data_IF_357246006018
#
_entry.id   IF_357246006018
#
_cell.length_a   1.000
_cell.length_b   1.000
_cell.length_c   1.000
_cell.angle_alpha   90.00
_cell.angle_beta   90.00
_cell.angle_gamma   90.00
#
_symmetry.space_group_name_H-M   'P 1'
#
loop_
_entity.id
_entity.type
_entity.pdbx_description
1 polymer ?
#
# COMPACT_ATOMS: atom_id res chain seq x y z
N UNK A 1 -11.21 51.64 -7.45
CA UNK A 1 -9.54 51.09 -7.32
C UNK A 1 -10.00 49.87 -6.17
N UNK A 2 -10.42 50.49 -4.89
CA UNK A 2 -10.25 49.57 -3.90
C UNK A 2 -10.91 48.48 -3.31
N UNK A 3 -12.50 48.37 -4.70
CA UNK A 3 -13.17 47.39 -4.12
C UNK A 3 -12.32 45.89 -5.21
N UNK A 4 -11.81 46.31 -6.56
CA UNK A 4 -11.04 45.40 -7.14
C UNK A 4 -9.92 44.40 -6.68
N UNK A 5 -9.45 45.36 -5.48
CA UNK A 5 -8.14 44.98 -4.62
C UNK A 5 -8.46 43.47 -3.39
N UNK A 6 -10.12 44.15 -2.97
CA UNK A 6 -10.41 43.13 -2.54
C UNK A 6 -10.70 41.79 -2.59
N UNK A 7 -11.55 41.30 -4.27
CA UNK A 7 -11.91 40.56 -4.95
C UNK A 7 -10.49 39.46 -5.74
N UNK A 8 -9.50 40.27 -5.86
CA UNK A 8 -8.26 39.17 -5.96
C UNK A 8 -7.59 38.70 -5.14
N UNK A 9 -7.51 39.42 -3.87
CA UNK A 9 -7.16 38.55 -2.55
C UNK A 9 -7.90 37.03 -1.87
N UNK A 10 -9.11 36.93 -2.30
CA UNK A 10 -10.61 36.19 -2.13
C UNK A 10 -10.18 35.33 -2.84
N UNK A 11 -9.77 35.38 -4.58
CA UNK A 11 -9.10 34.38 -5.23
C UNK A 11 -8.08 33.49 -5.16
N UNK A 12 -7.44 34.42 -4.76
CA UNK A 12 -5.81 33.98 -4.92
C UNK A 12 -5.67 33.15 -3.23
N UNK A 13 -6.67 33.25 -2.27
CA UNK A 13 -6.45 32.22 -1.47
C UNK A 13 -7.54 30.96 -1.50
N UNK A 14 -8.29 31.14 -2.61
CA UNK A 14 -9.32 30.07 -2.91
C UNK A 14 -8.45 29.03 -3.44
N UNK A 15 -6.97 29.46 -4.09
CA UNK A 15 -5.95 28.34 -5.08
C UNK A 15 -4.78 27.50 -4.19
N UNK A 16 -4.91 27.80 -2.83
CA UNK A 16 -4.61 27.23 -1.85
C UNK A 16 -4.28 26.21 -1.37
N UNK A 17 -5.92 25.32 -1.47
CA UNK A 17 -6.73 24.37 -1.17
C UNK A 17 -6.33 23.09 -1.99
N UNK A 18 -5.14 22.75 -3.11
CA UNK A 18 -5.14 21.97 -4.08
C UNK A 18 -4.07 21.42 -3.12
N UNK A 19 -3.61 21.51 -2.02
CA UNK A 19 -3.05 20.08 -1.29
C UNK A 19 -3.38 18.70 -1.96
N UNK A 20 -2.63 18.19 -2.93
CA UNK A 20 -2.84 17.10 -3.39
C UNK A 20 -2.17 16.28 -2.62
N UNK A 21 -3.24 15.65 -1.66
CA UNK A 21 -2.24 14.62 -1.15
C UNK A 21 -1.88 13.45 -1.89
N UNK A 22 -0.18 13.71 -1.21
CA UNK A 22 0.78 13.01 -1.92
C UNK A 22 0.69 11.78 -1.67
N UNK A 23 0.93 10.99 -2.88
CA UNK A 23 0.76 9.34 -3.54
C UNK A 23 1.28 8.75 -2.85
N UNK A 24 2.00 8.91 -1.85
CA UNK A 24 2.64 8.00 -1.06
C UNK A 24 1.73 7.48 0.56
N UNK A 25 2.19 7.00 0.82
CA UNK A 25 1.15 7.05 2.44
C UNK A 25 1.75 5.61 2.99
N UNK A 26 1.39 5.76 4.46
CA UNK A 26 2.39 4.74 5.51
C UNK A 26 1.36 3.72 5.55
N UNK A 27 1.21 2.60 5.39
CA UNK A 27 0.57 1.28 5.72
C UNK A 27 1.40 0.21 6.45
N UNK A 28 0.64 0.43 7.56
CA UNK A 28 0.84 -0.67 8.75
C UNK A 28 0.40 -1.94 8.10
N UNK A 29 1.82 -2.96 8.22
CA UNK A 29 1.74 -4.23 8.17
C UNK A 29 1.69 -4.90 8.71
N UNK A 30 0.78 -6.36 8.93
CA UNK A 30 1.26 -7.43 10.26
C UNK A 30 1.08 -9.02 9.33
N UNK A 31 1.92 -9.61 8.86
CA UNK A 31 2.19 -10.80 8.33
C UNK A 31 2.60 -12.10 9.24
N UNK A 32 1.57 -12.93 9.19
CA UNK A 32 2.36 -13.83 10.47
C UNK A 32 1.86 -14.98 10.06
N UNK A 33 3.40 -15.69 8.92
CA UNK A 33 3.21 -17.06 8.18
C UNK A 33 2.64 -18.69 8.93
N UNK A 34 1.96 -19.29 8.87
CA UNK A 34 2.27 -20.90 9.54
C UNK A 34 2.62 -21.84 8.42
N UNK A 35 3.98 -22.01 8.71
CA UNK A 35 4.86 -22.02 9.73
C UNK A 35 5.64 -20.75 9.31
N UNK A 36 6.28 -20.41 10.97
CA UNK A 36 7.08 -18.86 10.88
C UNK A 36 8.30 -18.83 10.24
N UNK A 37 8.86 -17.75 10.20
CA UNK A 37 10.00 -17.89 9.23
C UNK A 37 10.09 -18.07 7.77
N UNK A 38 8.78 -17.76 7.01
CA UNK A 38 8.81 -17.82 6.01
C UNK A 38 9.31 -16.05 5.32
N UNK A 39 9.91 -15.89 4.11
CA UNK A 39 10.09 -14.68 3.57
C UNK A 39 8.61 -13.74 3.14
N UNK A 40 8.34 -12.53 3.27
CA UNK A 40 7.24 -11.91 3.16
C UNK A 40 7.99 -10.88 2.30
N UNK A 41 6.90 -10.91 1.26
CA UNK A 41 7.16 -10.08 0.07
C UNK A 41 6.18 -8.87 -0.49
N UNK A 42 6.96 -8.46 -1.10
CA UNK A 42 5.24 -6.88 -1.76
C UNK A 42 5.28 -6.43 -2.82
N UNK A 43 4.44 -6.76 -4.31
CA UNK A 43 4.76 -6.19 -5.21
C UNK A 43 3.58 -5.00 -5.20
N UNK A 44 3.61 -4.07 -5.81
CA UNK A 44 2.71 -2.78 -6.37
C UNK A 44 3.09 -3.23 -7.92
N UNK A 45 1.56 -2.84 -8.40
CA UNK A 45 1.62 -2.93 -9.91
C UNK A 45 1.18 -1.51 -10.17
N UNK A 46 1.82 -0.44 -11.10
CA UNK A 46 1.08 0.21 -11.70
C UNK A 46 0.97 0.18 -13.22
N UNK A 47 0.24 0.91 -13.59
CA UNK A 47 -0.18 1.27 -14.79
C UNK A 47 0.77 1.39 -15.68
N UNK A 48 0.78 0.84 -17.02
CA UNK A 48 1.97 0.78 -17.81
C UNK A 48 3.36 -0.10 -17.23
N UNK A 49 3.36 -0.95 -15.91
CA UNK A 49 4.56 -1.48 -15.81
C UNK A 49 4.15 -2.62 -15.92
N UNK A 50 4.65 -3.60 -16.46
CA UNK A 50 4.10 -4.97 -17.05
C UNK A 50 5.34 -5.89 -16.05
N UNK A 51 6.26 -5.10 -15.61
CA UNK A 51 7.44 -6.03 -14.66
C UNK A 51 7.67 -5.19 -13.32
N UNK A 52 6.39 -5.49 -12.85
CA UNK A 52 6.64 -4.53 -11.23
C UNK A 52 7.30 -5.59 -9.92
N UNK A 53 8.18 -5.05 -9.47
CA UNK A 53 9.61 -5.39 -8.61
C UNK A 53 8.99 -6.19 -7.11
N UNK A 54 9.59 -7.13 -6.99
CA UNK A 54 9.32 -7.59 -5.26
C UNK A 54 9.84 -6.86 -4.28
N UNK A 55 9.06 -5.96 -3.53
CA UNK A 55 10.03 -5.47 -2.57
C UNK A 55 10.01 -6.38 -1.20
N UNK A 56 10.91 -7.32 -0.63
CA UNK A 56 11.22 -7.62 0.68
C UNK A 56 11.02 -7.00 1.50
N UNK A 57 10.01 -7.59 2.46
CA UNK A 57 9.62 -7.01 3.96
C UNK A 57 10.44 -7.95 4.93
N UNK A 58 10.58 -8.64 5.04
CA UNK A 58 11.36 -9.61 6.19
C UNK A 58 10.72 -10.87 6.29
N UNK A 59 11.64 -11.32 7.10
CA UNK A 59 11.21 -12.92 7.60
C UNK A 59 9.64 -12.91 8.52
N UNK A 60 8.69 -13.69 8.34
CA UNK A 60 7.37 -13.63 9.14
C UNK A 60 7.98 -14.26 10.39
N UNK A 61 7.18 -14.04 11.66
CA UNK A 61 6.70 -12.99 11.76
C UNK A 61 7.24 -11.50 11.32
N UNK A 62 5.99 -10.37 10.37
CA UNK A 62 6.69 -9.45 10.25
C UNK A 62 5.04 -8.18 10.64
N UNK A 63 5.71 -7.31 11.00
CA UNK A 63 5.27 -5.87 11.80
C UNK A 63 5.92 -4.69 11.25
N UNK A 64 5.58 -3.78 10.34
CA UNK A 64 6.17 -2.55 9.50
C UNK A 64 4.82 -1.93 9.18
N UNK A 65 5.74 -0.76 9.25
CA UNK A 65 4.77 0.56 8.51
C UNK A 65 5.53 0.82 7.57
N UNK A 66 4.81 0.68 6.03
CA UNK A 66 5.86 0.92 4.93
C UNK A 66 5.52 2.19 4.01
N UNK A 67 5.87 3.50 3.68
CA UNK A 67 5.65 4.26 2.89
C UNK A 67 5.46 3.41 1.33
N UNK A 68 4.24 3.42 0.79
CA UNK A 68 4.00 3.26 -0.40
C UNK A 68 3.71 3.85 -1.53
N UNK A 69 4.12 4.18 -2.58
CA UNK A 69 3.08 5.03 -3.58
C UNK A 69 2.21 4.61 -4.32
N UNK A 70 0.90 4.55 -4.16
CA UNK A 70 -0.33 4.49 -4.90
C UNK A 70 -0.85 4.81 -6.27
N UNK A 71 -0.29 6.20 -6.52
CA UNK A 71 -0.89 7.03 -7.25
C UNK A 71 -0.21 6.13 -8.25
N UNK A 72 -1.03 5.88 -9.27
CA UNK A 72 -1.51 4.71 -10.77
C UNK A 72 -1.41 3.42 -10.57
N UNK A 73 -1.57 3.09 -9.11
CA UNK A 73 -1.38 1.56 -8.59
C UNK A 73 -2.68 0.95 -9.36
N UNK A 74 -2.61 -0.41 -9.74
CA UNK A 74 -3.49 -1.10 -10.19
C UNK A 74 -3.76 -2.33 -9.22
N UNK A 75 -2.82 -2.86 -8.56
CA UNK A 75 -2.88 -4.37 -7.56
C UNK A 75 -1.74 -3.93 -6.41
N UNK A 76 -1.77 -4.71 -5.28
CA UNK A 76 -1.34 -5.14 -4.77
C UNK A 76 -1.12 -6.25 -4.36
N UNK A 77 0.21 -6.77 -4.33
CA UNK A 77 0.38 -8.35 -3.99
C UNK A 77 1.33 -8.61 -3.18
N UNK A 78 1.06 -9.27 -2.09
CA UNK A 78 1.98 -9.73 -0.84
C UNK A 78 2.13 -11.91 -1.21
N UNK A 79 3.01 -11.96 -0.57
CA UNK A 79 3.80 -12.87 -1.21
C UNK A 79 4.19 -13.80 -0.28
N UNK A 80 4.21 -15.11 0.53
CA UNK A 80 4.73 -15.58 1.06
C UNK A 80 5.63 -16.88 0.77
N UNK A 81 7.16 -16.75 0.99
CA UNK A 81 7.92 -18.24 0.57
C UNK A 81 9.04 -18.81 1.59
N UNK A 82 8.75 -20.05 1.66
CA UNK A 82 9.81 -20.48 2.22
C UNK A 82 9.95 -22.10 1.79
N UNK A 83 11.32 -22.45 1.64
CA UNK A 83 11.81 -23.82 1.14
C UNK A 83 11.49 -25.22 1.71
N UNK A 84 10.59 -26.08 1.58
CA UNK A 84 9.75 -27.02 1.65
C UNK A 84 8.50 -26.95 2.12
N UNK A 85 7.90 -25.58 1.58
CA UNK A 85 6.35 -25.00 1.82
C UNK A 85 5.89 -24.95 0.89
N UNK A 86 4.55 -24.23 1.14
CA UNK A 86 3.62 -23.88 0.03
C UNK A 86 3.90 -22.61 -0.10
N UNK A 87 4.08 -22.01 -1.00
CA UNK A 87 3.63 -20.29 -1.56
C UNK A 87 2.31 -20.12 -1.62
N UNK A 88 2.52 -19.12 -0.42
CA UNK A 88 1.52 -18.17 -0.98
C UNK A 88 0.80 -17.21 -1.47
N UNK A 89 0.19 -16.33 -1.79
CA UNK A 89 0.06 -15.41 -2.45
C UNK A 89 -1.75 -14.36 -2.04
N UNK A 90 -1.49 -13.22 -1.94
CA UNK A 90 -2.81 -12.66 -1.81
C UNK A 90 -2.77 -11.39 -2.48
N UNK A 91 -3.25 -10.98 -3.39
CA UNK A 91 -4.04 -10.49 -4.61
C UNK A 91 -4.78 -9.09 -4.08
N UNK A 92 -4.88 -8.03 -3.81
CA UNK A 92 -5.51 -6.86 -4.01
C UNK A 92 -5.80 -6.14 -5.04
N UNK A 93 -6.71 -5.48 -6.00
CA UNK A 93 -7.25 -4.35 -6.51
C UNK A 93 -6.56 -3.49 -5.43
N UNK A 94 -5.51 -2.34 -6.21
CA UNK A 94 -5.29 -0.90 -5.70
C UNK A 94 -6.37 -0.49 -4.11
N UNK A 95 -7.24 0.21 -5.01
CA UNK A 95 -8.50 0.51 -4.30
C UNK A 95 -9.12 -0.17 -3.24
N UNK A 96 -9.40 -1.71 -3.49
CA UNK A 96 -9.73 -2.63 -2.26
C UNK A 96 -9.25 -2.62 -1.02
N UNK A 97 -7.61 -2.88 -1.14
CA UNK A 97 -5.83 -2.55 -0.57
C UNK A 97 -6.77 -1.26 0.29
N UNK A 98 -6.82 -0.07 -0.17
CA UNK A 98 -6.70 1.15 0.56
C UNK A 98 -7.84 1.12 1.34
N UNK A 99 -9.12 0.58 0.82
CA UNK A 99 -10.43 0.38 1.63
C UNK A 99 -9.88 -0.51 2.55
N UNK A 100 -9.33 -1.31 3.02
CA UNK A 100 -9.34 -2.46 3.77
C UNK A 100 -8.16 -1.82 4.93
N UNK A 101 -7.25 -1.41 4.80
CA UNK A 101 -5.98 -0.27 5.68
C UNK A 101 -6.88 0.79 6.33
N UNK A 102 -7.99 1.71 5.39
CA UNK A 102 -9.13 2.72 6.06
C UNK A 102 -9.72 2.07 7.29
N UNK A 103 -10.13 1.21 6.93
CA UNK A 103 -11.07 0.36 7.43
C UNK A 103 -10.95 -0.40 9.11
N UNK A 104 -9.37 -1.09 8.78
CA UNK A 104 -9.29 -1.71 9.62
C UNK A 104 -7.57 -1.29 10.37
N UNK A 105 -7.09 0.48 9.91
CA UNK A 105 -6.16 0.77 10.23
C UNK A 105 -4.39 0.11 10.18
N UNK A 106 -4.82 -1.27 9.62
CA UNK A 106 -3.68 -2.08 9.08
C UNK A 106 -3.90 -3.31 7.99
N UNK A 107 -3.11 -3.46 7.31
CA UNK A 107 -3.31 -4.95 6.59
C UNK A 107 -2.90 -6.05 7.41
N UNK A 108 -3.55 -7.13 7.75
CA UNK A 108 -3.41 -8.18 8.33
C UNK A 108 -3.43 -9.58 7.80
N UNK A 109 -2.82 -10.17 7.43
CA UNK A 109 -2.84 -11.89 6.86
C UNK A 109 -2.22 -12.47 7.58
N UNK A 110 -2.74 -13.87 7.36
CA UNK A 110 -2.43 -15.20 8.81
C UNK A 110 -1.88 -16.49 7.06
N UNK A 111 -1.13 -16.73 6.55
CA UNK A 111 -0.62 -17.38 5.09
C UNK A 111 -0.80 -18.52 5.70
N UNK A 112 -1.34 -19.33 5.65
CA UNK A 112 -0.81 -21.11 5.98
C UNK A 112 0.30 -22.22 4.51
N UNK A 113 0.67 -22.40 5.22
CA UNK A 113 1.50 -22.70 4.27
C UNK A 113 1.72 -24.86 4.28
N UNK A 114 1.12 -24.64 5.01
CA UNK A 114 1.20 -26.58 5.08
C UNK A 114 0.09 -27.88 4.78
N UNK A 115 -1.16 -26.45 4.42
CA UNK A 115 -1.95 -27.48 3.90
C UNK A 115 -2.64 -26.51 2.71
N UNK A 116 -3.45 -27.53 1.52
CA UNK A 116 -4.30 -26.71 0.44
C UNK A 116 -5.71 -27.46 0.88
#
# INVERSE_FOLDING_TARGET
>A
MKESLKLLLVVSACSLLIACGNGKRNIAMQIHSDPLGAYALMQVKHEGNDSPEWIFLGPTPVVLDKSIRFDGATSVTLKVIRPGFYEQEKTWRAKDFIKDYKKYGKISWVPNMVKQ
#
